data_IF_765716464202
#
_entry.id   IF_765716464202
#
_cell.length_a   1.000
_cell.length_b   1.000
_cell.length_c   1.000
_cell.angle_alpha   90.00
_cell.angle_beta   90.00
_cell.angle_gamma   90.00
#
_symmetry.space_group_name_H-M   'P 1'
#
loop_
_entity.id
_entity.type
_entity.pdbx_description
1 polymer ?
#
# COMPACT_ATOMS: atom_id res chain seq x y z
N UNK A 1 -2.68 -8.76 1.53
CA UNK A 1 -2.25 -7.21 1.77
C UNK A 1 -0.73 -6.83 1.82
N UNK A 2 -0.45 -5.59 1.09
CA UNK A 2 0.64 -5.04 1.48
C UNK A 2 0.86 -4.80 2.63
N UNK A 3 2.50 -4.63 3.10
CA UNK A 3 2.71 -3.95 4.21
C UNK A 3 2.42 -2.60 4.44
N UNK A 4 2.19 -1.99 5.01
CA UNK A 4 2.15 -0.27 5.51
C UNK A 4 2.95 0.08 5.01
N UNK A 5 4.30 -0.12 5.42
CA UNK A 5 5.50 0.67 5.27
C UNK A 5 5.94 0.94 3.43
N UNK A 6 5.69 -0.21 3.24
CA UNK A 6 5.75 -0.63 1.55
C UNK A 6 4.94 0.33 0.98
N UNK A 7 3.40 0.13 1.12
CA UNK A 7 2.53 0.78 0.32
C UNK A 7 2.83 2.59 0.50
N UNK A 8 3.43 3.04 2.03
CA UNK A 8 4.31 4.35 1.64
C UNK A 8 5.38 4.67 1.27
N UNK A 9 6.34 3.94 0.99
CA UNK A 9 7.44 4.49 0.19
C UNK A 9 7.21 4.21 -1.29
N UNK A 10 5.88 3.08 -1.82
CA UNK A 10 5.76 3.34 -3.30
C UNK A 10 5.25 4.43 -3.69
N UNK A 11 4.08 5.04 -2.74
CA UNK A 11 4.11 6.71 -3.08
C UNK A 11 5.34 7.41 -3.15
N UNK A 12 6.22 7.33 -2.25
CA UNK A 12 7.45 8.57 -2.33
C UNK A 12 8.24 7.89 -3.91
N UNK A 13 8.60 6.62 -3.87
CA UNK A 13 9.02 6.26 -5.09
C UNK A 13 8.59 6.73 -6.67
N UNK A 14 6.93 7.01 -6.66
CA UNK A 14 6.31 7.24 -7.28
C UNK A 14 6.70 8.91 -7.38
N UNK A 15 6.16 9.75 -6.58
CA UNK A 15 6.68 11.01 -6.77
C UNK A 15 8.44 11.12 -6.92
N UNK A 16 9.38 10.78 -6.69
CA UNK A 16 10.40 10.60 -7.02
C UNK A 16 10.94 10.26 -8.41
N UNK A 17 10.23 9.47 -8.94
CA UNK A 17 10.79 8.97 -10.59
C UNK A 17 9.59 10.03 -11.39
N UNK A 18 8.34 10.47 -10.72
CA UNK A 18 7.94 11.57 -11.92
C UNK A 18 8.75 13.14 -11.59
N UNK A 19 9.20 13.43 -10.73
CA UNK A 19 10.48 14.50 -10.34
C UNK A 19 11.19 14.48 -11.41
N UNK A 20 11.49 12.59 -11.52
CA UNK A 20 13.31 12.96 -12.12
C UNK A 20 12.80 12.73 -13.83
N UNK A 21 11.57 11.74 -14.09
CA UNK A 21 10.84 12.23 -15.19
C UNK A 21 10.79 13.51 -16.06
N UNK A 22 9.82 14.35 -15.11
CA UNK A 22 9.87 16.10 -15.24
C UNK A 22 11.23 16.71 -15.62
N UNK A 23 11.93 16.41 -14.79
CA UNK A 23 13.56 17.34 -15.18
C UNK A 23 14.28 16.43 -16.52
N UNK A 24 13.90 15.19 -16.38
CA UNK A 24 14.66 14.46 -17.26
C UNK A 24 14.04 14.53 -19.14
N UNK A 25 12.47 15.25 -19.13
CA UNK A 25 12.32 15.54 -20.41
C UNK A 25 12.52 17.08 -20.43
N UNK A 26 12.78 17.85 -19.26
CA UNK A 26 13.34 19.56 -19.55
C UNK A 26 14.34 19.47 -20.13
N UNK A 27 15.69 18.82 -20.17
CA UNK A 27 16.91 19.01 -20.33
C UNK A 27 17.30 17.59 -21.98
N UNK A 28 15.95 17.00 -22.34
CA UNK A 28 16.16 16.03 -23.50
C UNK A 28 17.37 14.61 -22.88
N UNK A 29 17.24 14.62 -21.73
CA UNK A 29 18.08 13.13 -21.35
C UNK A 29 17.09 11.95 -21.42
N UNK A 30 17.14 11.35 -22.49
CA UNK A 30 16.11 10.49 -22.93
C UNK A 30 16.48 9.28 -21.89
N UNK A 31 17.70 8.54 -21.61
CA UNK A 31 17.96 7.40 -20.76
C UNK A 31 17.03 7.55 -19.67
N UNK A 32 17.08 8.61 -19.03
CA UNK A 32 16.52 9.05 -17.87
C UNK A 32 15.20 9.12 -17.50
N UNK A 33 14.47 9.58 -18.82
CA UNK A 33 12.95 9.52 -18.79
C UNK A 33 12.60 7.72 -18.96
N UNK A 34 13.40 7.35 -19.78
CA UNK A 34 13.10 5.70 -19.84
C UNK A 34 13.32 4.63 -18.53
N UNK A 35 14.47 5.19 -18.22
CA UNK A 35 14.73 4.35 -16.41
C UNK A 35 13.49 5.12 -15.46
N UNK A 36 12.45 6.80 -15.49
CA UNK A 36 11.83 7.13 -14.62
C UNK A 36 10.37 6.20 -15.19
N UNK A 37 10.42 5.87 -16.62
CA UNK A 37 9.34 5.01 -16.80
C UNK A 37 9.30 4.07 -16.02
N UNK A 38 10.29 3.04 -15.93
CA UNK A 38 10.34 1.99 -15.63
C UNK A 38 10.39 1.59 -14.21
N UNK A 39 10.63 3.13 -13.45
CA UNK A 39 10.29 3.37 -12.13
C UNK A 39 8.78 3.42 -11.83
N UNK A 40 8.28 4.17 -12.62
CA UNK A 40 6.33 4.38 -12.52
C UNK A 40 5.84 3.16 -12.46
N UNK A 41 6.78 2.00 -13.38
CA UNK A 41 5.93 0.75 -14.36
C UNK A 41 6.04 -0.38 -13.15
N UNK A 42 7.09 -0.05 -12.73
CA UNK A 42 7.78 -0.70 -11.16
C UNK A 42 6.90 -0.68 -9.91
N UNK A 43 6.59 0.57 -9.55
CA UNK A 43 5.74 1.52 -8.55
C UNK A 43 3.87 0.34 -9.21
N UNK A 44 3.85 0.51 -9.90
CA UNK A 44 2.41 0.38 -10.78
C UNK A 44 2.82 -1.51 -10.59
N UNK A 45 3.32 -2.26 -11.04
CA UNK A 45 3.63 -3.58 -11.08
C UNK A 45 3.46 -4.02 -9.39
N UNK A 46 4.36 -3.00 -8.62
CA UNK A 46 4.53 -4.20 -7.31
C UNK A 46 3.38 -3.41 -6.16
N UNK A 47 2.46 -1.68 -6.54
CA UNK A 47 1.37 -1.96 -6.05
C UNK A 47 0.31 -3.44 -6.43
N UNK A 48 0.19 -3.77 -7.43
CA UNK A 48 -0.84 -4.72 -7.67
C UNK A 48 0.15 -6.13 -7.15
N UNK A 49 0.74 -6.26 -6.35
CA UNK A 49 1.28 -7.33 -5.56
C UNK A 49 2.24 -8.08 -6.29
N UNK A 50 2.70 -8.04 -7.60
CA UNK A 50 3.73 -8.26 -8.31
C UNK A 50 5.07 -8.01 -8.20
N UNK A 51 5.86 -9.01 -7.97
CA UNK A 51 7.08 -9.40 -7.59
C UNK A 51 7.94 -8.38 -8.99
N UNK A 52 7.63 -8.70 -9.88
CA UNK A 52 8.40 -8.43 -11.08
C UNK A 52 8.45 -6.91 -10.83
N UNK A 53 7.51 -5.74 -10.24
CA UNK A 53 7.82 -4.84 -10.07
C UNK A 53 8.79 -4.55 -8.74
N UNK A 54 8.52 -4.70 -8.02
CA UNK A 54 9.98 -5.21 -6.84
C UNK A 54 11.25 -5.27 -7.68
N UNK A 55 11.46 -6.39 -7.86
CA UNK A 55 12.62 -6.59 -9.12
C UNK A 55 13.08 -5.58 -10.39
N UNK A 56 12.24 -4.83 -10.90
CA UNK A 56 12.43 -4.15 -11.84
C UNK A 56 12.63 -2.60 -10.87
N UNK A 57 12.32 -2.24 -10.22
CA UNK A 57 12.64 -0.95 -9.08
C UNK A 57 13.76 -1.21 -8.86
N UNK A 58 14.60 -2.37 -8.23
CA UNK A 58 15.54 -2.41 -7.94
C UNK A 58 16.76 -2.82 -9.00
N UNK A 59 16.35 -3.24 -10.03
CA UNK A 59 17.17 -3.30 -11.28
C UNK A 59 17.58 -1.97 -12.01
N UNK A 60 16.44 -1.16 -11.98
CA UNK A 60 16.44 0.55 -12.23
C UNK A 60 17.30 1.23 -11.08
N UNK A 61 17.25 1.06 -10.22
CA UNK A 61 17.98 1.44 -8.89
C UNK A 61 19.51 1.43 -8.88
N UNK A 62 19.93 0.27 -9.51
CA UNK A 62 21.82 -0.09 -9.80
C UNK A 62 21.92 0.69 -11.01
N UNK A 63 20.90 1.17 -12.20
CA UNK A 63 21.71 2.01 -12.99
C UNK A 63 21.82 3.69 -12.83
N UNK A 64 21.11 4.26 -11.84
CA UNK A 64 21.26 5.36 -10.91
C UNK A 64 23.07 5.56 -10.37
N UNK A 65 23.62 5.03 -9.50
CA UNK A 65 24.58 5.32 -9.04
C UNK A 65 25.69 4.67 -9.92
N UNK A 66 25.52 3.66 -10.72
CA UNK A 66 26.74 3.40 -11.79
C UNK A 66 26.73 4.82 -12.74
N UNK A 67 25.27 5.09 -13.34
CA UNK A 67 25.38 6.03 -14.02
C UNK A 67 26.53 7.27 -13.72
N UNK A 68 26.50 7.77 -12.11
CA UNK A 68 26.95 8.68 -11.60
C UNK A 68 28.46 8.14 -11.35
N UNK A 69 28.87 7.14 -11.35
CA UNK A 69 30.19 6.39 -10.96
C UNK A 69 31.15 6.55 -12.66
N UNK A 70 29.92 6.59 -13.87
CA UNK A 70 30.62 6.56 -14.70
C UNK A 70 30.92 7.68 -15.02
N UNK A 71 30.48 9.31 -14.41
CA UNK A 71 30.63 10.27 -14.83
C UNK A 71 29.24 11.04 -15.66
N UNK A 72 28.56 10.27 -15.95
CA UNK A 72 27.30 10.45 -17.06
C UNK A 72 26.27 11.19 -16.44
N UNK A 73 26.29 11.14 -15.11
CA UNK A 73 25.49 11.84 -14.15
C UNK A 73 25.64 12.36 -12.74
N UNK A 74 24.74 13.25 -12.44
CA UNK A 74 25.21 14.29 -11.47
C UNK A 74 24.66 13.72 -9.67
N UNK A 75 25.20 13.61 -8.88
CA UNK A 75 25.36 12.80 -7.67
C UNK A 75 24.19 12.70 -6.70
N UNK A 76 23.19 13.63 -7.32
CA UNK A 76 22.28 13.60 -6.64
C UNK A 76 20.72 11.72 -7.31
N UNK A 77 21.46 11.70 -8.45
CA UNK A 77 20.86 10.12 -8.99
C UNK A 77 21.81 9.32 -8.24
N UNK A 78 22.53 9.34 -7.50
CA UNK A 78 22.64 8.12 -6.06
C UNK A 78 21.32 8.31 -5.29
N UNK A 79 21.02 9.11 -4.76
CA UNK A 79 20.15 9.36 -4.08
C UNK A 79 18.81 8.83 -4.76
N UNK A 80 18.31 8.77 -5.76
CA UNK A 80 17.34 8.35 -6.43
C UNK A 80 17.28 6.74 -6.69
N UNK A 81 18.56 6.17 -6.98
CA UNK A 81 18.90 4.97 -6.61
C UNK A 81 18.89 4.18 -5.48
N UNK A 82 19.06 4.84 -4.21
CA UNK A 82 18.82 4.82 -3.05
C UNK A 82 17.42 4.41 -2.79
N UNK A 83 16.69 5.88 -3.26
CA UNK A 83 14.73 5.30 -2.71
C UNK A 83 14.63 4.28 -3.72
N UNK A 84 14.89 4.43 -4.71
CA UNK A 84 14.43 3.32 -5.64
C UNK A 84 14.79 1.87 -4.64
N UNK A 85 15.68 1.52 -4.19
CA UNK A 85 16.33 0.28 -3.60
C UNK A 85 15.29 -0.08 -2.69
N UNK A 86 14.79 0.87 -1.94
CA UNK A 86 14.00 1.07 -0.36
C UNK A 86 13.01 -0.67 -0.67
N UNK A 87 12.13 -0.19 -1.55
CA UNK A 87 11.05 -1.75 -1.58
C UNK A 87 11.84 -2.70 -1.52
N UNK A 88 12.81 -3.12 -2.35
CA UNK A 88 13.39 -4.70 -2.81
C UNK A 88 14.02 -4.35 -0.91
N UNK A 89 15.00 -3.89 -0.34
CA UNK A 89 15.48 -3.69 0.81
C UNK A 89 14.79 -4.19 1.68
N UNK A 90 13.19 -3.54 1.49
CA UNK A 90 12.06 -4.28 2.77
C UNK A 90 11.79 -5.56 2.47
N UNK A 91 11.72 -5.97 0.99
CA UNK A 91 11.16 -7.41 0.68
C UNK A 91 12.06 -8.21 0.91
N UNK A 92 13.49 -7.96 0.71
CA UNK A 92 14.05 -9.19 0.61
C UNK A 92 14.58 -10.55 1.37
N UNK A 93 13.87 -9.82 2.71
CA UNK A 93 13.70 -10.64 4.10
C UNK A 93 12.92 -11.94 3.44
N UNK A 94 11.62 -11.18 3.23
CA UNK A 94 10.74 -12.03 2.84
C UNK A 94 10.83 -13.27 1.49
N UNK A 95 11.63 -12.64 0.85
CA UNK A 95 11.82 -13.26 -0.55
C UNK A 95 13.08 -14.61 -0.11
N UNK A 96 14.21 -14.03 0.67
CA UNK A 96 15.19 -14.66 1.11
C UNK A 96 14.10 -16.05 1.69
N UNK A 97 13.21 -15.87 2.43
CA UNK A 97 12.47 -17.06 3.24
C UNK A 97 11.98 -18.26 2.43
N UNK A 98 11.11 -17.25 1.54
CA UNK A 98 10.87 -18.42 0.38
C UNK A 98 11.79 -19.24 -0.11
N UNK A 99 13.01 -18.58 -1.03
CA UNK A 99 13.41 -19.12 -1.77
C UNK A 99 14.42 -18.49 -2.12
N UNK A 100 15.66 -18.88 -1.17
CA UNK A 100 17.31 -18.12 -1.04
C UNK A 100 17.52 -17.84 -2.43
N UNK A 101 18.00 -19.17 -3.07
CA UNK A 101 18.73 -19.67 -4.73
C UNK A 101 17.69 -18.13 -5.56
N UNK A 102 16.43 -18.34 -5.52
CA UNK A 102 15.48 -17.36 -6.65
C UNK A 102 16.03 -15.89 -6.34
N UNK A 103 15.63 -15.72 -5.23
CA UNK A 103 16.47 -14.47 -4.88
C UNK A 103 17.45 -13.64 -5.02
N UNK A 104 18.29 -14.72 -4.97
CA UNK A 104 20.06 -14.32 -5.09
C UNK A 104 20.20 -13.73 -6.81
N UNK A 105 19.57 -15.28 -7.44
CA UNK A 105 19.08 -14.77 -8.95
C UNK A 105 18.79 -13.86 -9.06
N UNK A 106 17.49 -13.00 -8.49
CA UNK A 106 16.80 -11.86 -8.84
C UNK A 106 17.74 -10.72 -8.84
N UNK A 107 18.73 -10.89 -7.36
CA UNK A 107 19.45 -9.95 -7.13
C UNK A 107 20.45 -9.55 -8.16
N UNK A 108 21.55 -10.89 -8.57
CA UNK A 108 22.00 -11.20 -9.36
C UNK A 108 21.64 -10.43 -10.97
N UNK A 109 20.41 -10.63 -11.41
CA UNK A 109 20.35 -10.32 -12.65
C UNK A 109 19.57 -8.85 -12.82
N UNK A 110 19.31 -8.40 -11.59
CA UNK A 110 18.81 -6.68 -11.53
C UNK A 110 19.91 -6.14 -11.50
N UNK A 111 20.99 -6.34 -10.74
CA UNK A 111 22.01 -5.59 -10.49
C UNK A 111 22.63 -5.75 -12.21
N UNK A 112 22.82 -6.44 -12.60
CA UNK A 112 23.28 -7.00 -13.95
C UNK A 112 22.58 -6.39 -14.90
N UNK A 113 21.93 -6.58 -14.87
CA UNK A 113 20.71 -6.09 -15.89
C UNK A 113 21.09 -4.23 -15.76
N UNK A 114 20.91 -3.78 -14.81
CA UNK A 114 21.15 -2.27 -14.81
C UNK A 114 22.57 -1.84 -14.72
N UNK A 115 23.33 -2.74 -14.19
CA UNK A 115 24.66 -2.28 -15.34
C UNK A 115 24.96 -2.21 -16.54
N UNK A 116 24.85 -3.62 -17.22
CA UNK A 116 24.73 -3.95 -18.41
C UNK A 116 23.93 -2.57 -19.56
N UNK A 117 22.88 -1.98 -18.56
CA UNK A 117 22.20 -1.07 -19.39
C UNK A 117 23.02 0.28 -19.51
N UNK A 118 23.55 0.98 -18.13
CA UNK A 118 24.34 1.69 -18.26
C UNK A 118 25.80 1.59 -18.83
N UNK A 119 26.47 0.12 -18.84
CA UNK A 119 27.58 0.29 -20.16
C UNK A 119 27.47 0.62 -21.06
N UNK A 120 26.04 -0.54 -21.48
CA UNK A 120 25.53 -0.39 -23.06
C UNK A 120 25.36 1.24 -23.37
N UNK A 121 24.89 1.83 -22.42
CA UNK A 121 24.59 3.35 -22.89
C UNK A 121 25.56 3.89 -22.85
N UNK A 122 26.81 4.01 -21.71
CA UNK A 122 27.98 4.61 -22.42
C UNK A 122 29.39 4.11 -23.60
N UNK A 123 28.91 2.86 -23.81
CA UNK A 123 29.51 2.31 -25.35
C UNK A 123 29.32 2.67 -26.20
N UNK A 124 27.87 2.92 -26.37
CA UNK A 124 26.62 3.07 -27.45
C UNK A 124 26.82 4.82 -27.72
N UNK A 125 25.73 5.62 -26.51
CA UNK A 125 25.19 6.67 -26.99
C UNK A 125 26.59 7.38 -26.84
N UNK A 126 27.66 7.57 -25.98
CA UNK A 126 28.53 8.68 -25.83
C UNK A 126 29.03 8.78 -26.83
N UNK A 127 29.96 7.80 -27.92
CA UNK A 127 30.37 8.32 -29.15
C UNK A 127 29.35 8.88 -29.80
N UNK A 128 27.60 8.37 -29.58
CA UNK A 128 26.69 8.94 -30.75
C UNK A 128 26.67 10.61 -30.33
N UNK A 129 27.02 10.71 -29.19
CA UNK A 129 26.59 12.49 -28.89
C UNK A 129 27.71 13.10 -29.38
N UNK A 130 29.23 12.58 -29.26
CA UNK A 130 30.41 13.39 -29.76
C UNK A 130 30.61 13.05 -31.17
N UNK A 131 29.62 12.69 -32.20
CA UNK A 131 29.57 12.63 -33.30
C UNK A 131 28.45 13.20 -33.55
N UNK A 132 27.32 13.59 -32.98
CA UNK A 132 26.46 14.64 -33.49
C UNK A 132 25.86 15.52 -31.92
N UNK A 133 26.65 16.49 -32.11
CA UNK A 133 26.43 17.42 -30.96
C UNK A 133 25.31 17.81 -30.68
N UNK A 134 24.03 17.82 -31.80
CA UNK A 134 22.76 18.25 -31.49
C UNK A 134 22.02 17.32 -30.39
N UNK A 135 22.36 16.22 -30.46
CA UNK A 135 22.06 14.80 -29.66
C UNK A 135 22.11 15.59 -28.14
N UNK A 136 22.91 16.59 -28.14
CA UNK A 136 23.90 16.50 -26.33
C UNK A 136 22.44 17.07 -25.85
N UNK A 137 22.45 16.33 -24.09
CA UNK A 137 21.40 16.77 -23.28
C UNK A 137 21.32 18.87 -23.57
N UNK A 138 20.29 19.16 -23.86
CA UNK A 138 20.49 20.71 -24.00
C UNK A 138 20.71 21.20 -22.44
N UNK A 139 21.23 22.75 -22.30
CA UNK A 139 21.42 22.75 -20.89
C UNK A 139 20.09 23.95 -20.52
N UNK A 140 19.76 24.17 -21.57
CA UNK A 140 18.10 25.19 -21.24
C UNK A 140 16.93 24.10 -21.27
N UNK A 141 16.08 24.35 -20.91
CA UNK A 141 14.95 23.88 -20.85
C UNK A 141 14.15 23.89 -22.32
N UNK A 142 14.07 22.90 -23.44
CA UNK A 142 13.35 23.22 -24.81
C UNK A 142 11.86 23.09 -24.39
N UNK A 143 11.51 22.09 -23.86
CA UNK A 143 10.26 21.23 -23.59
C UNK A 143 9.30 21.64 -22.58
N UNK A 144 9.09 22.89 -22.36
CA UNK A 144 8.74 23.60 -21.43
C UNK A 144 6.90 22.77 -21.61
N UNK A 145 6.49 22.96 -23.03
CA UNK A 145 4.81 21.79 -23.18
C UNK A 145 4.84 20.76 -22.83
N UNK A 146 5.80 20.07 -22.71
CA UNK A 146 5.48 18.44 -22.51
C UNK A 146 5.99 18.76 -21.03
N UNK A 147 6.74 19.21 -20.15
CA UNK A 147 6.87 19.02 -18.67
C UNK A 147 5.40 20.20 -18.27
N UNK A 148 4.82 20.86 -18.87
CA UNK A 148 3.12 20.98 -18.71
C UNK A 148 2.23 19.98 -18.78
N UNK A 149 2.39 19.61 -19.68
CA UNK A 149 1.16 18.73 -20.07
C UNK A 149 1.54 17.47 -18.87
N UNK A 150 3.03 16.69 -18.76
CA UNK A 150 3.33 15.87 -17.59
C UNK A 150 2.53 16.99 -16.14
N UNK A 151 2.73 17.49 -16.22
CA UNK A 151 2.30 18.45 -14.76
C UNK A 151 0.99 18.37 -14.24
N UNK A 152 0.74 18.42 -15.29
CA UNK A 152 -0.90 18.15 -15.62
C UNK A 152 -2.16 17.21 -15.79
N UNK A 153 -1.27 16.17 -16.72
CA UNK A 153 -1.40 14.58 -16.17
C UNK A 153 -1.32 13.95 -14.88
N UNK A 154 0.06 14.57 -14.53
CA UNK A 154 0.54 13.67 -12.62
C UNK A 154 -0.77 14.51 -11.93
N UNK A 155 -0.94 15.91 -11.88
CA UNK A 155 -1.85 16.80 -11.19
C UNK A 155 -3.37 15.85 -11.58
N UNK A 156 -3.90 15.35 -12.49
CA UNK A 156 -5.25 14.44 -12.94
C UNK A 156 -5.35 13.47 -12.48
N UNK A 157 -4.53 12.77 -12.48
CA UNK A 157 -3.75 11.37 -11.68
C UNK A 157 -4.16 11.15 -10.34
N UNK A 158 -3.13 12.28 -9.54
CA UNK A 158 -3.46 12.46 -8.33
C UNK A 158 -4.94 13.07 -7.62
N UNK A 159 -5.39 13.59 -8.35
CA UNK A 159 -6.72 14.32 -8.15
C UNK A 159 -7.96 13.25 -8.34
N UNK A 160 -7.60 12.18 -8.94
CA UNK A 160 -8.80 10.91 -9.59
C UNK A 160 -8.34 10.06 -8.28
N UNK A 161 -7.70 9.82 -7.97
CA UNK A 161 -6.74 9.33 -6.83
C UNK A 161 -7.72 9.95 -4.98
N UNK A 162 -7.32 10.98 -4.89
CA UNK A 162 -7.90 11.56 -3.96
C UNK A 162 -9.25 11.44 -3.91
N UNK A 163 -9.95 11.59 -4.98
CA UNK A 163 -11.69 11.38 -5.23
C UNK A 163 -11.68 9.85 -4.99
N UNK A 164 -11.28 9.38 -5.61
CA UNK A 164 -11.68 7.84 -5.13
C UNK A 164 -11.57 7.33 -3.59
N UNK A 165 -10.14 7.70 -3.20
CA UNK A 165 -9.69 7.39 -1.49
C UNK A 165 -11.02 8.29 -0.83
N UNK A 166 -11.54 9.52 -0.94
CA UNK A 166 -12.59 9.97 -0.32
C UNK A 166 -13.77 8.99 -0.39
N UNK A 167 -14.21 8.28 -1.85
CA UNK A 167 -15.29 7.53 -1.62
C UNK A 167 -15.72 6.45 -0.83
N UNK A 168 -14.08 5.71 -0.60
CA UNK A 168 -14.17 4.76 0.09
C UNK A 168 -13.92 5.14 1.55
N UNK A 169 -13.80 6.51 1.78
CA UNK A 169 -13.90 6.61 3.35
C UNK A 169 -15.29 6.85 4.05
N UNK A 170 -16.15 7.91 2.93
CA UNK A 170 -17.61 7.74 3.38
C UNK A 170 -18.36 6.86 2.76
N UNK A 171 -18.08 5.77 1.92
CA UNK A 171 -18.99 4.37 2.60
C UNK A 171 -18.49 3.31 3.67
N UNK A 172 -17.11 4.03 4.13
CA UNK A 172 -16.76 2.79 5.62
C UNK A 172 -17.79 3.62 6.61
N UNK A 173 -17.59 5.25 7.05
CA UNK A 173 -18.41 5.89 7.60
C UNK A 173 -19.76 6.29 7.47
N UNK A 174 -19.78 5.39 6.93
CA UNK A 174 -21.75 5.11 6.23
C UNK A 174 -21.61 4.07 6.71
N UNK A 175 -21.07 2.86 6.74
CA UNK A 175 -21.67 1.45 6.92
C UNK A 175 -21.28 1.24 8.77
N UNK A 176 -20.17 2.25 9.14
CA UNK A 176 -20.13 2.30 10.42
C UNK A 176 -21.23 3.06 11.09
N UNK A 177 -22.12 4.35 10.62
CA UNK A 177 -22.83 4.82 10.90
C UNK A 177 -23.98 3.90 11.02
N UNK A 178 -24.60 2.94 9.95
CA UNK A 178 -25.66 2.22 10.06
C UNK A 178 -25.40 1.18 10.82
N UNK A 179 -24.18 0.53 11.30
CA UNK A 179 -24.05 -0.26 12.20
C UNK A 179 -24.01 0.42 13.74
N UNK A 180 -23.41 1.62 13.99
CA UNK A 180 -24.05 2.08 15.25
C UNK A 180 -25.53 2.51 15.66
N UNK A 181 -25.91 2.80 14.88
CA UNK A 181 -27.43 2.80 14.75
C UNK A 181 -28.38 1.53 14.94
N UNK A 182 -27.69 0.76 14.30
CA UNK A 182 -28.57 -0.75 14.25
C UNK A 182 -28.25 -1.66 15.97
N UNK A 183 -26.99 -0.99 16.20
CA UNK A 183 -26.43 -0.92 17.46
C UNK A 183 -27.50 -0.64 18.57
N UNK A 184 -27.49 0.92 18.36
CA UNK A 184 -28.35 1.35 19.27
C UNK A 184 -29.55 0.99 19.28
N UNK A 185 -30.55 1.14 17.98
CA UNK A 185 -31.47 0.36 18.22
C UNK A 185 -31.96 -0.79 18.62
N UNK A 186 -30.87 -1.71 18.38
CA UNK A 186 -30.95 -3.18 18.79
C UNK A 186 -30.50 -3.09 20.65
N UNK A 187 -29.74 -2.42 20.88
CA UNK A 187 -29.35 -2.20 22.63
C UNK A 187 -30.94 -1.43 22.90
N UNK A 188 -32.05 -0.62 22.54
CA UNK A 188 -32.36 -0.22 23.06
C UNK A 188 -34.12 -1.25 23.10
N UNK A 189 -33.77 -2.20 21.94
CA UNK A 189 -34.93 -3.16 21.86
C UNK A 189 -34.42 -4.22 23.11
N UNK A 190 -33.41 -4.58 23.28
CA UNK A 190 -33.18 -5.56 24.41
C UNK A 190 -33.50 -4.86 25.69
N UNK A 191 -32.81 -3.84 26.17
CA UNK A 191 -33.59 -3.03 27.55
C UNK A 191 -35.01 -3.35 27.61
N UNK A 192 -35.84 -3.01 26.78
CA UNK A 192 -37.28 -3.34 26.82
C UNK A 192 -37.44 -4.30 26.63
N UNK A 193 -36.77 -5.49 26.72
CA UNK A 193 -37.37 -7.11 26.59
C UNK A 193 -36.86 -7.59 27.96
N UNK A 194 -35.81 -7.11 28.38
CA UNK A 194 -35.18 -7.37 29.59
C UNK A 194 -36.04 -6.96 30.80
N UNK A 195 -36.18 -5.78 31.00
CA UNK A 195 -37.62 -5.47 31.82
C UNK A 195 -39.02 -6.14 31.88
N UNK A 196 -39.34 -6.24 30.60
CA UNK A 196 -40.44 -6.87 30.64
C UNK A 196 -40.31 -8.48 31.19
N UNK A 197 -39.45 -8.98 30.65
CA UNK A 197 -39.31 -10.83 30.71
C UNK A 197 -38.73 -11.10 32.22
N UNK A 198 -38.29 -10.08 32.85
CA UNK A 198 -37.99 -9.72 34.29
C UNK A 198 -38.78 -9.62 35.22
N UNK A 199 -39.37 -8.81 34.64
CA UNK A 199 -41.24 -8.89 35.86
C UNK A 199 -41.72 -10.03 35.63
N UNK A 200 -41.72 -10.88 34.09
CA UNK A 200 -42.77 -11.80 33.73
C UNK A 200 -41.98 -13.03 34.68
N UNK A 201 -40.67 -13.40 34.93
CA UNK A 201 -40.31 -14.02 35.71
C UNK A 201 -40.47 -14.41 37.16
N UNK A 202 -40.35 -12.90 37.74
CA UNK A 202 -40.60 -12.31 39.11
C UNK A 202 -42.36 -12.50 39.32
N UNK A 203 -43.23 -12.72 38.34
CA UNK A 203 -44.71 -12.96 38.90
C UNK A 203 -45.05 -14.66 38.71
N UNK A 204 -44.29 -15.35 38.07
CA UNK A 204 -44.18 -16.14 37.74
C UNK A 204 -43.45 -17.13 39.10
N UNK A 205 -42.78 -17.24 39.59
CA UNK A 205 -41.80 -17.34 41.18
C UNK A 205 -42.72 -17.14 42.17
N UNK A 206 -43.34 -16.31 42.40
CA UNK A 206 -44.40 -15.62 43.34
C UNK A 206 -45.38 -16.86 43.40
N UNK A 207 -45.67 -16.85 42.07
CA UNK A 207 -47.39 -17.69 42.25
C UNK A 207 -46.94 -19.02 42.34
N UNK A 208 -45.56 -19.54 41.73
CA UNK A 208 -45.23 -20.86 42.64
C UNK A 208 -45.01 -21.17 44.15
N UNK A 209 -44.90 -20.26 44.24
CA UNK A 209 -44.27 -19.90 45.77
C UNK A 209 -45.51 -20.16 46.89
N UNK A 210 -46.70 -18.99 46.27
CA UNK A 210 -48.37 -19.66 46.87
C UNK A 210 -48.79 -21.05 46.76
N UNK A 211 -48.88 -21.61 45.75
CA UNK A 211 -48.91 -22.71 45.63
C UNK A 211 -48.21 -23.77 46.10
N UNK A 212 -47.10 -23.87 46.17
CA UNK A 212 -46.35 -24.56 47.48
C UNK A 212 -46.49 -24.60 48.67
N UNK A 213 -47.10 -23.52 49.15
CA UNK A 213 -47.50 -23.21 50.92
C UNK A 213 -48.65 -23.70 50.88
N UNK A 214 -50.01 -23.55 49.87
CA UNK A 214 -51.19 -23.93 49.67
C UNK A 214 -51.08 -25.73 50.26
N UNK A 215 -50.14 -26.02 49.33
CA UNK A 215 -49.83 -27.59 49.44
C UNK A 215 -49.22 -28.42 50.81
N UNK A 216 -48.35 -27.65 51.38
CA UNK A 216 -47.41 -27.32 52.88
C UNK A 216 -48.86 -27.56 54.20
N UNK A 217 -49.60 -26.22 53.76
CA UNK A 217 -50.56 -26.29 54.69
C UNK A 217 -51.30 -27.61 54.57
N UNK A 218 -52.03 -28.13 53.77
CA UNK A 218 -52.85 -28.86 53.27
C UNK A 218 -52.52 -30.62 54.17
N UNK A 219 -51.15 -30.50 54.45
CA UNK A 219 -50.65 -31.80 54.67
C UNK A 219 -50.97 -32.26 55.92
N UNK A 220 -51.12 -33.68 55.95
CA UNK A 220 -52.05 -33.90 57.72
C UNK A 220 -50.96 -34.30 58.49
N UNK A 221 -50.06 -34.11 59.86
CA UNK A 221 -49.39 -34.51 60.12
C UNK A 221 -49.11 -35.99 60.73
N UNK A 222 -48.74 -36.91 59.90
CA UNK A 222 -48.47 -38.67 60.32
C UNK A 222 -47.42 -38.28 61.31
N UNK A 223 -48.36 -37.99 62.50
CA UNK A 223 -47.61 -38.59 63.96
C UNK A 223 -46.80 -40.83 63.80
N UNK A 224 -45.49 -40.42 64.18
CA UNK A 224 -44.83 -41.64 64.08
C UNK A 224 -44.43 -41.73 65.38
N UNK A 225 -45.29 -42.97 65.03
CA UNK A 225 -45.19 -43.88 66.78
C UNK A 225 -43.93 -44.46 66.66
N UNK A 226 -42.99 -44.20 67.51
CA UNK A 226 -41.76 -44.84 67.68
C UNK A 226 -42.46 -46.07 68.87
N UNK A 227 -41.45 -47.29 69.01
CA UNK A 227 -41.89 -48.31 69.64
C UNK A 227 -40.31 -48.00 70.19
#
# INVERSE_FOLDING_TARGET
>A
MLPEPLRRWLSVLEVVAFATLLRSVAFDRWITVLMSLFLLTAAFGARRGRSWGVALAFAASCFFPLAFVLGMAPAWFVAVGAIAAVPFALTWRAFARADRAATAWLTGLSVGAGALVALVWQQIAWPLFWTFPSLFPSVRPQNGLLVTALLATGAAVAAIRWRAARRERSSTDASAGLTALESTTTGMRIATTSETAASARAQTFEAELEAQEALAEAAPSRKRVQS
#
